data_IF_577459371026
#
_entry.id   IF_577459371026
#
_cell.length_a   1.000
_cell.length_b   1.000
_cell.length_c   1.000
_cell.angle_alpha   90.00
_cell.angle_beta   90.00
_cell.angle_gamma   90.00
#
_symmetry.space_group_name_H-M   'P 1'
#
loop_
_entity.id
_entity.type
_entity.pdbx_description
1 polymer ?
#
# COMPACT_ATOMS: atom_id res chain seq x y z
N UNK A 1 -19.34 5.32 6.21
CA UNK A 1 -20.14 5.83 7.20
C UNK A 1 -20.52 4.35 8.23
N UNK A 2 -19.90 4.30 9.39
CA UNK A 2 -20.39 2.77 10.31
C UNK A 2 -19.17 2.19 10.93
N UNK A 3 -17.66 3.48 10.23
CA UNK A 3 -16.43 2.50 10.70
C UNK A 3 -16.03 3.43 11.35
N UNK A 4 -15.70 2.65 12.95
CA UNK A 4 -14.73 3.80 14.26
C UNK A 4 -13.12 3.80 13.62
N UNK A 5 -13.39 5.24 13.13
CA UNK A 5 -12.04 5.77 12.81
C UNK A 5 -11.82 7.28 13.21
N UNK A 6 -10.39 7.04 13.21
CA UNK A 6 -9.78 8.42 14.42
C UNK A 6 -8.83 9.25 13.54
N UNK A 7 -8.77 10.42 13.30
CA UNK A 7 -7.56 11.06 12.82
C UNK A 7 -6.46 11.49 13.77
N UNK A 8 -5.79 10.82 12.88
CA UNK A 8 -4.15 12.10 13.84
C UNK A 8 -3.06 12.33 12.80
N UNK A 9 -2.63 13.86 13.25
CA UNK A 9 -1.80 14.55 12.02
C UNK A 9 -1.32 15.74 13.15
N UNK A 10 -0.71 16.19 12.77
CA UNK A 10 0.52 16.98 13.73
C UNK A 10 -0.62 18.95 13.95
N UNK A 11 -1.92 18.57 12.96
CA UNK A 11 -2.38 20.04 13.26
C UNK A 11 -3.71 19.78 14.53
N UNK A 12 -3.59 18.51 14.92
CA UNK A 12 -4.48 18.20 16.36
C UNK A 12 -4.34 19.01 17.90
N UNK A 13 -5.00 19.35 18.82
CA UNK A 13 -4.16 19.52 19.74
C UNK A 13 -3.71 18.43 20.65
N UNK A 14 -3.06 18.55 21.64
CA UNK A 14 -2.01 17.17 22.24
C UNK A 14 -2.84 16.42 23.00
N UNK A 15 -3.90 16.64 23.54
CA UNK A 15 -4.72 16.44 24.10
C UNK A 15 -5.75 14.98 23.39
N UNK A 16 -5.97 15.87 22.26
CA UNK A 16 -7.15 14.74 21.69
C UNK A 16 -6.00 14.10 20.97
N UNK A 17 -4.87 14.40 20.40
CA UNK A 17 -3.68 13.26 19.98
C UNK A 17 -3.98 12.11 21.26
N UNK A 18 -3.49 12.14 22.22
CA UNK A 18 -3.61 12.04 22.96
C UNK A 18 -4.31 10.52 23.65
N UNK A 19 -5.67 10.97 23.31
CA UNK A 19 -6.71 10.37 23.66
C UNK A 19 -6.91 9.34 22.38
N UNK A 20 -6.49 9.82 20.98
CA UNK A 20 -6.87 8.66 19.97
C UNK A 20 -6.40 8.00 20.02
N UNK A 21 -4.73 8.32 20.40
CA UNK A 21 -3.83 7.07 20.82
C UNK A 21 -4.04 6.16 21.44
N UNK A 22 -4.70 6.46 22.58
CA UNK A 22 -4.75 5.77 23.90
C UNK A 22 -6.22 4.99 23.47
N UNK A 23 -7.21 5.50 22.86
CA UNK A 23 -8.17 4.60 22.44
C UNK A 23 -7.69 3.42 21.48
N UNK A 24 -6.58 3.99 20.01
CA UNK A 24 -6.66 3.19 19.17
C UNK A 24 -5.43 1.74 20.24
N UNK A 25 -4.76 2.18 21.13
CA UNK A 25 -4.25 0.99 21.71
C UNK A 25 -4.66 0.03 22.86
N UNK A 26 -5.95 0.68 22.97
CA UNK A 26 -6.83 -0.15 24.37
C UNK A 26 -7.91 -1.11 23.50
N UNK A 27 -9.00 -0.26 22.31
CA UNK A 27 -9.94 -0.68 22.03
C UNK A 27 -9.65 -1.68 20.58
N UNK A 28 -10.88 -2.58 20.77
CA UNK A 28 -10.21 -3.34 19.29
C UNK A 28 -11.59 -2.68 18.13
N UNK A 29 -11.33 -3.17 16.59
CA UNK A 29 -11.79 -2.11 15.42
C UNK A 29 -11.89 -1.24 15.77
N UNK A 30 -10.81 0.05 16.06
CA UNK A 30 -10.54 0.90 15.80
C UNK A 30 -9.57 1.18 14.85
N UNK A 31 -9.84 2.20 13.39
CA UNK A 31 -8.99 2.66 12.52
C UNK A 31 -8.32 3.31 12.80
N UNK A 32 -6.68 4.20 12.90
CA UNK A 32 -6.36 5.11 12.82
C UNK A 32 -6.00 5.77 10.94
N UNK A 33 -6.38 6.59 10.63
CA UNK A 33 -6.01 7.76 9.84
C UNK A 33 -5.00 8.52 9.82
N UNK A 34 -3.70 8.28 9.44
CA UNK A 34 -2.93 8.91 10.15
C UNK A 34 -2.03 9.31 9.25
N UNK A 35 -0.97 10.68 9.09
CA UNK A 35 -0.05 11.13 8.36
C UNK A 35 1.62 10.22 9.24
N UNK A 36 2.40 11.19 8.64
CA UNK A 36 3.41 10.05 8.84
C UNK A 36 4.30 10.35 10.44
N UNK A 37 3.31 11.52 10.98
CA UNK A 37 3.62 11.96 12.37
C UNK A 37 2.98 10.76 13.63
N UNK A 38 2.10 9.73 12.85
CA UNK A 38 1.52 8.74 13.71
C UNK A 38 2.59 7.35 13.58
N UNK A 39 3.21 7.00 14.31
CA UNK A 39 4.44 6.24 14.11
C UNK A 39 5.58 6.21 15.18
N UNK A 40 6.11 7.04 15.29
CA UNK A 40 7.29 6.87 16.57
C UNK A 40 6.70 6.56 17.75
N UNK A 41 6.64 5.25 18.46
CA UNK A 41 6.25 4.91 19.80
C UNK A 41 5.09 3.82 19.89
N UNK A 42 4.46 3.84 18.80
CA UNK A 42 2.85 3.23 19.19
C UNK A 42 3.67 1.51 18.79
N UNK A 43 3.38 1.01 19.87
CA UNK A 43 3.51 -0.67 19.22
C UNK A 43 2.16 -1.21 20.35
N UNK A 44 1.43 -1.82 19.10
CA UNK A 44 0.10 -2.63 19.16
C UNK A 44 0.61 -3.31 18.28
N UNK A 45 0.30 -5.01 19.16
CA UNK A 45 0.60 -5.96 18.29
C UNK A 45 -0.16 -6.47 17.59
N UNK A 46 -1.25 -6.13 17.29
CA UNK A 46 -2.63 -6.71 16.84
C UNK A 46 -3.31 -6.30 15.65
N UNK A 47 -2.17 -4.68 14.80
CA UNK A 47 -2.62 -4.49 14.24
C UNK A 47 -3.44 -5.14 12.75
N UNK A 48 -4.47 -5.18 12.18
CA UNK A 48 -4.54 -6.47 11.48
C UNK A 48 -3.89 -5.90 9.74
N UNK A 49 -4.30 -5.06 9.75
CA UNK A 49 -3.77 -3.91 8.88
C UNK A 49 -3.18 -2.47 8.12
N UNK A 50 -2.37 -2.11 7.38
CA UNK A 50 -1.85 -0.44 7.21
C UNK A 50 -2.64 -0.51 5.85
N UNK A 51 -2.69 0.68 5.79
CA UNK A 51 -2.79 1.16 4.63
C UNK A 51 -2.06 2.25 4.20
N UNK A 52 -1.60 2.24 2.63
CA UNK A 52 -1.23 3.56 2.08
C UNK A 52 -1.95 4.35 1.12
N UNK A 53 -2.65 5.08 1.51
CA UNK A 53 -3.93 5.97 0.26
C UNK A 53 -2.78 6.68 -0.72
N UNK A 54 -1.43 7.05 -0.42
CA UNK A 54 -0.76 7.88 -0.81
C UNK A 54 1.09 7.32 -1.60
N UNK A 55 1.35 7.37 -2.25
CA UNK A 55 2.90 7.00 -2.56
C UNK A 55 4.07 7.39 -1.42
N UNK A 56 4.40 6.35 -0.37
CA UNK A 56 5.56 6.33 0.52
C UNK A 56 6.45 7.32 -0.49
N UNK A 57 7.38 7.79 0.28
CA UNK A 57 8.69 8.44 -0.22
C UNK A 57 9.71 8.11 -0.09
N UNK A 58 10.01 6.88 0.34
CA UNK A 58 10.78 5.71 0.11
C UNK A 58 10.47 4.21 0.86
N UNK A 59 11.41 2.89 0.51
CA UNK A 59 11.12 1.94 0.44
C UNK A 59 11.32 1.85 1.95
N UNK A 60 12.03 2.20 2.88
CA UNK A 60 12.84 2.44 4.10
C UNK A 60 11.07 2.90 4.90
N UNK A 61 11.09 4.01 4.97
CA UNK A 61 9.82 4.78 5.01
C UNK A 61 8.42 3.47 4.97
N UNK A 62 8.38 2.88 4.05
CA UNK A 62 6.83 1.85 3.98
C UNK A 62 7.30 0.52 4.48
N UNK A 63 8.71 0.06 4.45
CA UNK A 63 9.37 -0.96 5.37
C UNK A 63 8.39 -0.70 6.84
N UNK A 64 9.23 0.46 7.31
CA UNK A 64 8.79 0.81 8.92
C UNK A 64 7.29 1.01 8.88
N UNK A 65 6.75 1.38 8.40
CA UNK A 65 4.85 1.73 8.47
C UNK A 65 4.53 0.63 8.08
N UNK A 66 4.87 -0.73 7.32
CA UNK A 66 3.99 -1.66 6.93
C UNK A 66 4.20 -2.80 7.93
N UNK A 67 5.79 -2.42 8.63
CA UNK A 67 5.91 -3.55 10.14
C UNK A 67 5.37 -3.26 10.98
N UNK A 68 4.30 -2.23 11.02
CA UNK A 68 3.68 -2.29 12.31
C UNK A 68 2.32 -3.40 12.20
N UNK A 69 1.95 -3.76 11.09
CA UNK A 69 1.22 -5.35 10.94
C UNK A 69 2.03 -6.07 11.71
N UNK A 70 0.71 -6.75 12.37
CA UNK A 70 0.68 -8.58 12.86
C UNK A 70 2.35 -8.33 13.63
N UNK A 71 2.74 -7.27 14.82
CA UNK A 71 3.77 -7.87 15.25
C UNK A 71 3.42 -9.31 16.42
N UNK A 72 2.20 -8.97 16.51
CA UNK A 72 1.79 -10.66 17.38
C UNK A 72 2.32 -11.79 16.74
N UNK A 73 2.37 -12.12 15.01
CA UNK A 73 2.67 -12.85 14.27
C UNK A 73 1.70 -13.43 13.53
N UNK A 74 0.79 -12.97 13.54
CA UNK A 74 -0.90 -12.98 12.84
C UNK A 74 -0.80 -12.78 11.32
N UNK A 75 -1.79 -13.24 10.57
CA UNK A 75 -1.92 -12.96 9.17
C UNK A 75 -2.57 -11.75 9.51
N UNK A 76 -1.79 -10.23 8.67
CA UNK A 76 -1.75 -9.03 8.20
C UNK A 76 -1.59 -8.50 7.19
N UNK A 77 -2.09 -7.78 6.61
CA UNK A 77 -2.15 -6.48 5.25
C UNK A 77 -1.85 -5.62 5.67
N UNK A 78 -0.60 -5.51 4.42
CA UNK A 78 0.21 -4.05 3.70
C UNK A 78 -1.20 -3.93 2.75
N UNK A 79 -1.01 -3.11 2.21
CA UNK A 79 -2.38 -2.38 1.15
C UNK A 79 -1.78 -1.50 0.80
N UNK A 80 -1.40 -0.78 -0.45
CA UNK A 80 -0.69 0.53 -0.90
C UNK A 80 -1.76 0.59 -2.08
N UNK A 81 -2.27 1.50 -2.52
CA UNK A 81 -2.85 3.09 -3.44
C UNK A 81 -2.51 3.67 -3.80
N UNK A 82 -1.61 3.77 -5.23
CA UNK A 82 -0.93 5.05 -5.92
C UNK A 82 -1.82 5.21 -7.36
N UNK A 83 -1.56 6.27 -7.46
CA UNK A 83 -1.39 6.10 -8.85
C UNK A 83 -1.00 7.59 -9.95
N UNK A 84 -0.53 7.77 -11.07
CA UNK A 84 0.14 9.36 -11.86
C UNK A 84 0.17 9.92 -10.74
N UNK A 85 -0.99 10.57 -10.59
CA UNK A 85 -1.05 11.88 -9.77
C UNK A 85 0.29 12.38 -8.61
N UNK A 86 0.12 10.97 -7.65
CA UNK A 86 0.89 10.82 -6.73
C UNK A 86 2.37 10.92 -6.99
N UNK A 87 3.22 9.99 -8.50
CA UNK A 87 4.62 10.40 -8.95
C UNK A 87 4.68 11.79 -9.47
N UNK A 88 3.66 12.17 -10.34
CA UNK A 88 4.60 13.32 -10.88
C UNK A 88 4.47 14.04 -9.64
N UNK A 89 3.17 14.81 -8.32
CA UNK A 89 3.53 15.43 -7.22
C UNK A 89 4.75 15.00 -6.20
N UNK A 90 4.71 13.60 -6.37
CA UNK A 90 6.41 13.28 -4.95
C UNK A 90 7.74 13.98 -6.04
N UNK A 91 7.62 13.75 -7.49
CA UNK A 91 8.96 14.44 -8.31
C UNK A 91 8.94 15.12 -7.97
N UNK A 92 7.72 16.51 -8.34
CA UNK A 92 7.57 17.70 -8.42
C UNK A 92 8.17 18.58 -6.68
N UNK A 93 7.98 17.78 -5.57
CA UNK A 93 8.17 17.96 -4.50
C UNK A 93 9.76 17.93 -4.20
N UNK A 94 10.32 16.83 -4.89
CA UNK A 94 12.03 16.72 -4.80
C UNK A 94 12.49 17.76 -5.87
N UNK A 95 11.84 18.39 -6.81
CA UNK A 95 12.47 19.22 -7.57
C UNK A 95 12.78 20.47 -6.92
N UNK A 96 11.72 20.82 -6.08
CA UNK A 96 11.31 21.90 -5.10
C UNK A 96 12.03 21.88 -3.74
N UNK A 97 12.82 20.97 -3.60
CA UNK A 97 12.99 20.69 -2.03
C UNK A 97 14.31 21.59 -2.03
N UNK A 98 14.70 21.88 -0.74
CA UNK A 98 15.78 22.58 -0.42
C UNK A 98 17.23 21.92 -0.40
N UNK A 99 18.02 21.97 -1.08
CA UNK A 99 19.25 21.21 -1.23
C UNK A 99 19.96 20.93 -2.29
N UNK A 100 20.84 20.64 -2.15
CA UNK A 100 22.17 20.57 -3.42
C UNK A 100 21.34 19.58 -4.42
N UNK A 101 22.49 19.62 -5.50
CA UNK A 101 22.30 18.52 -6.49
C UNK A 101 21.99 17.20 -6.33
N UNK A 102 23.20 16.35 -5.28
CA UNK A 102 23.21 15.36 -4.38
C UNK A 102 22.41 15.01 -3.63
N UNK A 103 21.27 15.74 -3.03
CA UNK A 103 20.30 15.74 -2.25
C UNK A 103 19.36 14.74 -3.17
N UNK A 104 19.07 16.10 -3.87
CA UNK A 104 17.63 15.62 -5.08
C UNK A 104 18.10 14.25 -5.69
N UNK A 105 19.45 13.89 -5.82
CA UNK A 105 19.12 12.90 -6.57
C UNK A 105 19.46 11.43 -5.75
N UNK A 106 19.48 11.87 -4.35
CA UNK A 106 19.20 10.67 -3.37
C UNK A 106 17.42 10.64 -3.37
N UNK A 107 16.98 11.71 -3.00
CA UNK A 107 15.70 11.49 -2.98
C UNK A 107 15.11 10.51 -4.32
N UNK A 108 15.42 11.04 -5.46
CA UNK A 108 14.96 10.61 -6.77
C UNK A 108 15.37 9.03 -6.64
N UNK A 109 16.13 8.73 -6.88
CA UNK A 109 16.35 7.48 -5.87
C UNK A 109 15.98 6.61 -5.00
N UNK A 110 15.33 7.10 -3.73
CA UNK A 110 14.34 6.57 -2.94
C UNK A 110 12.95 6.26 -3.75
N UNK A 111 12.81 7.32 -4.27
CA UNK A 111 11.56 7.58 -5.37
C UNK A 111 11.25 6.51 -6.42
N UNK A 112 12.14 6.31 -6.86
CA UNK A 112 12.45 5.51 -8.04
C UNK A 112 12.66 4.16 -7.63
N UNK A 113 13.31 3.76 -6.37
CA UNK A 113 13.28 2.72 -5.99
C UNK A 113 11.57 1.86 -5.13
N UNK A 114 11.31 2.99 -4.98
CA UNK A 114 9.27 2.65 -4.38
C UNK A 114 8.65 2.02 -5.45
N UNK A 115 9.07 2.98 -7.00
CA UNK A 115 8.34 2.80 -8.09
C UNK A 115 8.28 1.45 -8.88
N UNK A 116 9.80 1.23 -8.04
CA UNK A 116 10.45 -0.39 -8.85
C UNK A 116 9.54 -1.54 -7.98
N UNK A 117 9.29 -1.30 -6.59
CA UNK A 117 8.53 -2.03 -5.37
C UNK A 117 7.30 -1.94 -6.07
N UNK A 118 6.38 -1.06 -6.18
CA UNK A 118 5.30 -0.87 -6.87
C UNK A 118 4.40 -1.77 -8.17
N UNK A 119 5.55 -1.33 -9.28
CA UNK A 119 5.52 -1.85 -10.77
C UNK A 119 6.17 -3.72 -11.00
N UNK A 120 6.80 -3.65 -9.92
CA UNK A 120 7.15 -5.00 -10.16
C UNK A 120 6.48 -5.94 -10.54
N UNK A 121 6.58 -6.86 -11.82
CA UNK A 121 6.34 -8.33 -12.19
C UNK A 121 6.53 -9.63 -11.49
N UNK A 122 7.52 -9.44 -10.52
CA UNK A 122 8.16 -10.38 -9.41
C UNK A 122 7.76 -10.04 -8.46
N UNK A 123 7.93 -10.88 -7.24
CA UNK A 123 7.44 -11.29 -5.81
C UNK A 123 7.83 -9.94 -5.27
N UNK A 124 6.67 -9.43 -4.17
CA UNK A 124 7.40 -7.85 -3.77
C UNK A 124 7.84 -8.13 -2.32
N UNK A 125 7.80 -9.32 -1.85
CA UNK A 125 8.56 -9.37 -0.86
C UNK A 125 10.09 -9.69 -1.14
N UNK A 126 10.54 -10.21 -2.20
CA UNK A 126 11.71 -10.36 -2.64
C UNK A 126 12.26 -9.65 -3.28
N UNK A 127 11.90 -8.23 -4.13
CA UNK A 127 12.13 -6.93 -4.52
C UNK A 127 12.01 -6.29 -3.25
N UNK A 128 11.20 -6.04 -2.06
CA UNK A 128 11.59 -5.25 -0.69
C UNK A 128 12.97 -6.22 0.21
N UNK A 129 12.96 -7.27 -0.02
CA UNK A 129 14.52 -7.61 0.53
C UNK A 129 15.67 -7.73 0.19
N UNK A 130 15.46 -7.54 -0.42
CA UNK A 130 16.94 -7.44 -2.24
C UNK A 130 16.81 -5.71 -1.89
N UNK A 131 16.08 -4.85 -1.86
CA UNK A 131 16.79 -3.34 -1.66
C UNK A 131 17.26 -3.29 -0.11
N UNK A 132 17.19 -3.66 0.27
CA UNK A 132 18.21 -4.21 1.54
C UNK A 132 19.36 -5.12 1.69
N UNK A 133 19.49 -5.96 0.50
CA UNK A 133 20.54 -6.16 0.34
C UNK A 133 20.28 -8.26 0.88
N UNK A 134 19.46 -8.47 0.91
CA UNK A 134 18.64 -9.80 1.74
C UNK A 134 18.21 -10.71 0.40
N UNK A 135 18.54 -11.70 0.20
CA UNK A 135 18.36 -12.58 -0.53
C UNK A 135 16.88 -13.50 -0.18
N UNK A 136 16.36 -13.63 -1.50
CA UNK A 136 14.92 -14.60 -0.92
C UNK A 136 14.37 -15.00 -1.70
N UNK A 137 13.47 -16.57 -1.57
CA UNK A 137 12.97 -16.98 -2.78
C UNK A 137 11.56 -16.41 -2.96
N UNK A 138 10.65 -16.43 -3.86
CA UNK A 138 8.96 -15.91 -3.87
C UNK A 138 8.11 -16.39 -2.64
N UNK A 139 7.54 -15.24 -2.26
CA UNK A 139 7.05 -15.61 -0.89
C UNK A 139 5.89 -16.63 -0.71
N UNK A 140 4.77 -16.52 -1.97
CA UNK A 140 3.86 -17.50 -2.19
C UNK A 140 2.59 -16.70 -1.55
N UNK A 141 2.86 -15.16 -0.87
CA UNK A 141 1.55 -14.36 0.02
C UNK A 141 1.61 -13.15 -0.53
N UNK A 142 2.72 -12.56 -1.67
CA UNK A 142 2.36 -11.37 -1.98
C UNK A 142 0.91 -11.12 -3.03
N UNK A 143 0.25 -10.41 -3.38
CA UNK A 143 -0.71 -9.81 -4.83
C UNK A 143 0.20 -10.84 -6.02
N UNK A 144 1.82 -10.32 -6.39
CA UNK A 144 1.95 -10.73 -7.57
C UNK A 144 2.46 -12.45 -7.58
N UNK A 145 2.46 -12.90 -6.53
CA UNK A 145 2.90 -14.60 -6.21
C UNK A 145 1.35 -14.88 -6.25
N UNK A 146 0.66 -13.95 -5.87
CA UNK A 146 -0.94 -15.13 -5.63
C UNK A 146 -1.86 -14.79 -6.80
N UNK A 147 -1.39 -13.45 -7.65
CA UNK A 147 -1.85 -13.24 -9.24
C UNK A 147 -0.94 -12.61 -9.91
N UNK A 148 -0.10 -13.70 -10.46
CA UNK A 148 0.74 -13.06 -11.80
C UNK A 148 0.52 -12.22 -12.54
N UNK A 149 0.69 -10.89 -12.77
CA UNK A 149 0.39 -9.42 -13.48
C UNK A 149 0.77 -10.22 -14.87
N UNK A 150 -0.40 -10.54 -15.89
CA UNK A 150 0.55 -10.18 -17.71
C UNK A 150 1.19 -9.16 -17.51
N UNK A 151 2.38 -9.31 -18.75
CA UNK A 151 2.96 -8.61 -19.38
C UNK A 151 2.40 -8.52 -20.45
N UNK A 152 2.64 -6.95 -21.56
CA UNK A 152 2.27 -6.95 -22.68
C UNK A 152 3.62 -6.45 -23.23
N UNK A 153 3.83 -6.06 -24.86
CA UNK A 153 4.83 -5.15 -25.17
C UNK A 153 4.39 -3.40 -25.36
N UNK A 154 5.11 -2.53 -24.44
CA UNK A 154 4.78 -1.16 -24.45
C UNK A 154 5.85 -0.64 -25.41
N UNK A 155 6.28 -1.43 -26.25
CA UNK A 155 7.40 -0.21 -26.58
C UNK A 155 6.90 0.67 -28.13
N UNK A 156 5.77 0.48 -28.44
CA UNK A 156 4.87 0.75 -29.39
C UNK A 156 4.21 2.11 -28.70
N UNK A 157 3.63 1.86 -27.83
CA UNK A 157 3.23 3.04 -26.74
C UNK A 157 3.99 3.48 -26.31
N UNK A 158 4.67 3.31 -25.97
CA UNK A 158 6.26 4.83 -25.30
C UNK A 158 6.70 4.88 -26.45
N UNK A 159 6.67 4.82 -27.91
CA UNK A 159 7.32 5.13 -28.98
C UNK A 159 6.13 6.46 -29.69
N UNK A 160 5.01 6.29 -29.64
CA UNK A 160 3.85 7.07 -29.93
C UNK A 160 3.67 8.12 -28.78
N UNK A 161 4.13 8.19 -27.72
CA UNK A 161 4.24 9.04 -26.48
C UNK A 161 5.61 10.21 -26.20
N UNK A 162 6.75 9.07 -26.78
CA UNK A 162 8.03 9.96 -26.41
C UNK A 162 7.77 10.88 -27.81
N UNK A 163 7.42 10.31 -29.13
CA UNK A 163 7.23 10.76 -30.28
C UNK A 163 6.05 12.34 -30.30
N UNK A 164 5.41 11.85 -29.74
CA UNK A 164 4.40 13.17 -29.34
C UNK A 164 5.15 14.33 -28.19
N UNK A 165 5.83 13.82 -27.65
CA UNK A 165 6.36 14.87 -26.66
C UNK A 165 7.76 15.71 -27.61
N UNK A 166 8.16 14.88 -27.85
CA UNK A 166 9.72 15.59 -28.85
C UNK A 166 8.85 16.42 -29.95
N UNK A 167 7.67 15.87 -30.69
CA UNK A 167 7.22 16.65 -32.01
C UNK A 167 6.73 18.30 -30.76
N UNK A 168 6.15 18.28 -30.25
CA UNK A 168 5.30 19.18 -29.48
C UNK A 168 6.95 20.13 -29.18
N UNK A 169 7.80 20.02 -28.77
CA UNK A 169 8.72 20.23 -28.35
C UNK A 169 9.56 21.43 -29.32
N UNK A 170 9.80 20.29 -30.92
CA UNK A 170 10.63 20.51 -31.54
C UNK A 170 9.89 21.36 -32.72
N UNK A 171 8.65 21.05 -33.23
CA UNK A 171 8.24 21.90 -33.80
C UNK A 171 6.78 22.91 -33.33
N UNK A 172 6.64 23.43 -31.94
CA UNK A 172 6.09 24.09 -31.09
C UNK A 172 6.36 24.58 -30.38
N UNK A 173 7.86 24.52 -29.54
CA UNK A 173 8.23 24.77 -28.13
C UNK A 173 7.15 24.65 -27.01
N UNK A 174 6.24 23.88 -27.10
CA UNK A 174 5.86 23.68 -26.35
C UNK A 174 5.92 21.86 -25.28
N UNK A 175 5.21 22.12 -23.93
CA UNK A 175 5.38 21.09 -22.94
C UNK A 175 4.36 20.92 -22.23
N UNK A 176 3.39 19.92 -21.72
CA UNK A 176 2.12 19.02 -21.22
C UNK A 176 2.67 18.21 -20.31
N UNK A 177 1.33 18.14 -19.23
CA UNK A 177 1.32 17.31 -18.39
C UNK A 177 0.58 15.98 -19.00
N UNK A 178 0.60 14.74 -18.38
CA UNK A 178 -0.16 13.81 -19.11
C UNK A 178 -1.39 13.67 -19.48
N UNK A 179 -2.02 14.21 -19.12
CA UNK A 179 -3.37 13.98 -19.18
C UNK A 179 -3.89 14.93 -20.46
N UNK A 180 -3.08 16.21 -21.12
CA UNK A 180 -3.28 16.52 -22.61
C UNK A 180 -2.53 15.47 -23.13
N UNK A 181 -1.07 15.20 -23.09
CA UNK A 181 -0.25 14.09 -23.96
C UNK A 181 -1.74 12.68 -24.35
N UNK A 182 -2.20 12.51 -23.76
CA UNK A 182 -3.22 11.34 -23.62
C UNK A 182 -4.76 11.78 -24.57
N UNK A 183 -4.69 12.90 -24.33
CA UNK A 183 -6.09 13.61 -25.25
C UNK A 183 -5.34 13.59 -26.55
N UNK A 184 -4.20 14.10 -26.69
CA UNK A 184 -3.32 13.91 -28.65
C UNK A 184 -3.59 12.83 -29.15
N UNK A 185 -2.71 11.75 -28.20
CA UNK A 185 -2.71 10.12 -28.73
C UNK A 185 -4.23 9.83 -29.20
N UNK A 186 -5.40 9.95 -28.02
CA UNK A 186 -6.42 9.38 -28.17
C UNK A 186 -7.23 10.06 -29.44
N UNK A 187 -6.84 11.15 -29.99
CA UNK A 187 -7.78 11.91 -30.59
C UNK A 187 -8.69 12.90 -30.03
N UNK A 188 -8.73 13.31 -28.67
CA UNK A 188 -9.78 13.90 -28.28
C UNK A 188 -9.99 14.85 -28.69
N UNK A 189 -11.56 15.40 -28.89
CA UNK A 189 -11.66 16.58 -29.25
C UNK A 189 -12.19 17.59 -28.11
N UNK A 190 -10.88 17.76 -27.59
CA UNK A 190 -11.56 19.42 -26.48
C UNK A 190 -10.98 20.54 -26.87
N UNK A 191 -11.64 21.54 -26.44
CA UNK A 191 -11.34 23.40 -26.75
C UNK A 191 -10.36 23.20 -26.87
N UNK A 192 -9.37 23.03 -25.89
CA UNK A 192 -7.95 23.22 -25.93
C UNK A 192 -7.08 22.46 -26.51
N UNK A 193 -7.58 20.92 -27.29
CA UNK A 193 -6.52 20.21 -28.27
C UNK A 193 -6.68 21.23 -29.78
N UNK A 194 -8.23 21.86 -30.30
CA UNK A 194 -8.72 23.24 -30.79
C UNK A 194 -8.13 23.69 -31.19
N UNK A 195 -7.59 25.02 -30.41
CA UNK A 195 -7.40 26.14 -29.93
C UNK A 195 -6.36 26.20 -29.94
N UNK A 196 -4.86 24.64 -29.42
CA UNK A 196 -3.57 25.09 -29.88
C UNK A 196 -3.28 24.12 -31.32
N UNK A 197 -4.26 24.04 -31.72
CA UNK A 197 -3.87 23.12 -33.24
C UNK A 197 -3.23 21.98 -32.93
N UNK A 198 -3.71 21.10 -31.91
CA UNK A 198 -3.08 19.85 -31.90
C UNK A 198 -3.63 18.49 -32.67
N UNK A 199 -4.73 18.78 -33.53
CA UNK A 199 -5.72 18.13 -34.06
C UNK A 199 -5.06 17.85 -35.50
N UNK A 200 -3.70 18.56 -35.91
CA UNK A 200 -2.89 18.60 -36.68
C UNK A 200 -1.30 18.02 -36.77
N UNK A 201 -1.45 17.38 -35.37
CA UNK A 201 -0.21 16.56 -35.31
C UNK A 201 -0.32 15.05 -36.28
N UNK A 202 1.00 15.06 -36.18
CA UNK A 202 1.32 13.46 -36.64
C UNK A 202 0.67 12.60 -35.82
N UNK A 203 0.69 12.89 -34.69
CA UNK A 203 0.59 11.70 -33.47
C UNK A 203 -0.86 11.81 -33.05
N UNK A 204 -1.29 12.70 -33.65
CA UNK A 204 -3.14 13.14 -33.21
C UNK A 204 -4.26 11.54 -33.25
N UNK A 205 -4.93 11.03 -32.26
CA UNK A 205 -5.23 9.74 -32.91
C UNK A 205 -4.56 8.37 -32.97
N UNK A 206 -3.45 8.48 -33.21
CA UNK A 206 -2.16 7.03 -33.24
C UNK A 206 -2.37 6.04 -32.07
N UNK A 207 -2.97 6.60 -30.87
CA UNK A 207 -3.00 6.04 -29.74
C UNK A 207 -4.55 5.79 -29.13
N UNK A 208 -5.51 5.99 -29.78
CA UNK A 208 -7.16 5.54 -29.93
C UNK A 208 -6.88 3.87 -29.38
N UNK A 209 -6.32 2.95 -29.81
CA UNK A 209 -5.86 1.40 -29.08
C UNK A 209 -6.02 1.27 -28.07
N UNK A 210 -5.31 2.29 -27.18
CA UNK A 210 -5.79 2.29 -25.54
C UNK A 210 -6.68 3.00 -24.91
N UNK A 211 -7.33 3.01 -24.18
CA UNK A 211 -8.23 3.51 -23.31
C UNK A 211 -7.27 4.53 -22.22
N UNK A 212 -8.02 5.73 -21.70
CA UNK A 212 -7.05 6.60 -21.03
C UNK A 212 -6.42 5.98 -19.81
N UNK A 213 -7.01 5.24 -19.05
CA UNK A 213 -6.14 4.18 -18.07
C UNK A 213 -5.33 3.48 -18.07
N UNK A 214 -5.37 2.81 -19.16
CA UNK A 214 -4.01 2.49 -19.89
C UNK A 214 -2.60 3.09 -20.16
N UNK A 215 -3.26 4.04 -20.72
CA UNK A 215 -2.38 5.48 -21.34
C UNK A 215 -1.59 6.03 -19.72
N UNK A 216 -2.54 6.37 -19.08
CA UNK A 216 -2.35 6.69 -17.69
C UNK A 216 -1.51 5.17 -16.91
N UNK A 217 -1.33 4.40 -17.04
CA UNK A 217 -0.26 2.95 -17.18
C UNK A 217 0.69 2.96 -17.28
N UNK A 218 0.92 3.42 -18.64
CA UNK A 218 2.01 3.11 -19.56
C UNK A 218 2.56 4.13 -19.21
N UNK A 219 2.18 5.82 -19.00
CA UNK A 219 2.82 6.87 -18.39
C UNK A 219 3.30 6.81 -17.18
N UNK A 220 2.87 6.52 -16.24
CA UNK A 220 3.44 5.70 -14.96
C UNK A 220 4.36 4.73 -14.85
N UNK A 221 4.11 3.21 -15.77
CA UNK A 221 5.48 2.55 -15.80
C UNK A 221 6.54 3.26 -16.08
N UNK A 222 6.23 4.18 -17.58
CA UNK A 222 7.57 4.69 -18.04
C UNK A 222 8.41 5.85 -17.55
N UNK A 223 7.62 6.31 -16.31
CA UNK A 223 7.96 7.41 -14.94
C UNK A 223 8.82 6.64 -14.00
N UNK A 224 8.33 5.61 -13.98
CA UNK A 224 8.96 4.60 -12.99
C UNK A 224 10.38 3.62 -13.60
N UNK A 225 10.45 3.88 -15.06
CA UNK A 225 12.00 3.67 -15.44
C UNK A 225 12.45 4.48 -16.03
N UNK A 226 12.49 5.83 -15.96
CA UNK A 226 13.61 6.76 -16.20
C UNK A 226 13.32 7.18 -17.59
N UNK A 227 11.92 6.17 -18.62
CA UNK A 227 11.90 6.62 -19.84
C UNK A 227 11.35 7.77 -20.19
N UNK A 228 10.51 7.80 -19.58
CA UNK A 228 9.63 9.37 -19.28
C UNK A 228 10.15 10.21 -17.93
N UNK A 229 10.46 11.52 -18.13
CA UNK A 229 10.80 12.38 -16.43
C UNK A 229 9.45 13.43 -16.56
N UNK A 230 8.88 13.58 -15.32
CA UNK A 230 8.37 15.09 -14.89
C UNK A 230 9.46 16.09 -14.88
N UNK A 231 9.07 17.61 -15.45
CA UNK A 231 9.68 18.64 -15.36
C UNK A 231 8.67 20.04 -15.16
N UNK A 232 9.48 21.27 -14.45
CA UNK A 232 9.01 22.12 -14.01
C UNK A 232 7.60 22.05 -13.26
N UNK A 233 7.52 23.07 -12.83
CA UNK A 233 6.14 23.52 -11.77
C UNK A 233 4.72 23.45 -11.88
N UNK A 234 4.59 22.59 -12.98
CA UNK A 234 3.67 22.19 -13.67
C UNK A 234 3.13 20.69 -13.69
N UNK A 235 4.42 20.23 -13.81
CA UNK A 235 4.54 18.70 -13.88
C UNK A 235 4.47 17.78 -15.66
N UNK A 236 4.43 19.01 -16.23
CA UNK A 236 4.79 18.72 -17.61
C UNK A 236 6.05 17.61 -17.79
N UNK A 237 5.78 16.39 -18.95
CA UNK A 237 6.58 15.65 -19.15
C UNK A 237 7.53 15.79 -20.22
N UNK A 238 8.72 14.90 -20.03
CA UNK A 238 9.89 14.89 -20.82
C UNK A 238 10.56 13.56 -21.13
N UNK A 239 11.42 13.69 -22.26
CA UNK A 239 12.06 12.44 -22.58
C UNK A 239 12.99 12.21 -21.61
N UNK A 240 13.03 10.91 -20.37
CA UNK A 240 14.50 10.96 -19.36
C UNK A 240 15.44 10.09 -20.48
N UNK A 241 16.38 9.94 -19.59
CA UNK A 241 17.64 9.15 -20.04
C UNK A 241 17.70 8.56 -21.02
N UNK A 242 16.39 7.44 -20.79
CA UNK A 242 17.10 6.31 -21.02
C UNK A 242 15.73 6.26 -22.30
N UNK A 243 14.71 7.48 -22.40
CA UNK A 243 14.18 7.39 -23.78
C UNK A 243 15.09 7.48 -25.43
N UNK A 244 16.11 7.35 -25.55
CA UNK A 244 17.03 7.02 -26.75
C UNK A 244 16.45 6.03 -27.21
N UNK A 245 16.65 5.00 -26.74
CA UNK A 245 17.19 3.71 -27.04
C UNK A 245 15.73 3.22 -27.36
N UNK A 246 15.04 3.46 -26.76
CA UNK A 246 13.21 3.03 -26.83
C UNK A 246 12.24 4.01 -28.47
N UNK A 247 13.12 5.36 -28.33
CA UNK A 247 12.58 5.99 -29.56
C UNK A 247 13.54 5.05 -30.69
N UNK A 248 14.51 4.34 -30.81
CA UNK A 248 15.02 4.05 -32.08
C UNK A 248 14.60 2.54 -32.20
N UNK A 249 13.57 1.90 -30.62
CA UNK A 249 13.37 0.41 -31.29
C UNK A 249 14.21 -0.35 -30.36
N UNK A 250 15.60 -0.38 -29.97
CA UNK A 250 16.82 -0.71 -29.46
C UNK A 250 16.53 -1.93 -28.30
N UNK A 251 15.34 -1.29 -27.44
CA UNK A 251 15.64 -1.54 -26.11
C UNK A 251 13.79 -2.38 -25.89
N UNK A 252 13.67 -3.36 -25.80
CA UNK A 252 11.99 -3.78 -25.14
C UNK A 252 11.53 -2.78 -24.06
N UNK A 253 9.97 -2.52 -23.88
CA UNK A 253 9.68 -2.16 -22.55
C UNK A 253 8.35 -3.31 -22.43
N UNK A 254 8.60 -4.62 -21.67
CA UNK A 254 7.40 -5.15 -21.42
C UNK A 254 7.07 -4.60 -20.20
N UNK A 255 5.49 -4.03 -20.37
CA UNK A 255 4.41 -3.53 -19.55
C UNK A 255 3.84 -4.50 -18.75
N UNK A 256 3.28 -3.84 -17.64
CA UNK A 256 2.54 -4.68 -16.74
C UNK A 256 1.22 -4.10 -17.29
N UNK A 257 0.62 -5.44 -17.46
CA UNK A 257 -0.90 -4.80 -17.58
C UNK A 257 -1.60 -4.53 -16.42
N UNK A 258 -2.40 -3.54 -15.97
CA UNK A 258 -3.87 -3.23 -15.03
C UNK A 258 -4.56 -4.06 -14.64
N UNK A 259 -5.22 -4.72 -13.77
CA UNK A 259 -6.17 -5.67 -14.11
C UNK A 259 -7.65 -4.49 -12.98
N UNK A 260 -6.78 -3.60 -12.29
CA UNK A 260 -7.90 -2.67 -11.64
C UNK A 260 -8.81 -2.01 -12.85
N UNK A 261 -10.12 -2.35 -13.14
CA UNK A 261 -11.39 -1.96 -13.09
C UNK A 261 -11.83 -2.91 -14.46
N UNK A 262 -11.33 -4.01 -14.62
CA UNK A 262 -11.80 -5.28 -15.52
C UNK A 262 -12.84 -6.13 -14.09
N UNK A 263 -14.01 -5.22 -13.19
CA UNK A 263 -14.45 -6.67 -12.86
C UNK A 263 -14.79 -7.52 -12.83
N UNK A 264 -13.75 -8.41 -12.93
CA UNK A 264 -13.92 -10.03 -12.19
C UNK A 264 -14.70 -10.40 -11.14
N UNK A 265 -15.73 -11.21 -11.10
CA UNK A 265 -16.64 -11.20 -9.63
C UNK A 265 -16.15 -12.21 -8.88
N UNK A 266 -14.48 -12.02 -8.65
CA UNK A 266 -13.75 -12.92 -7.43
C UNK A 266 -14.10 -12.81 -5.79
N UNK A 267 -14.07 -11.26 -5.62
CA UNK A 267 -13.82 -10.45 -4.76
C UNK A 267 -14.88 -11.41 -3.07
N UNK A 268 -15.59 -12.05 -3.60
CA UNK A 268 -16.74 -12.61 -2.52
C UNK A 268 -15.50 -13.81 -1.82
N UNK A 269 -14.70 -14.38 -1.70
CA UNK A 269 -14.30 -15.66 -1.64
C UNK A 269 -13.11 -15.09 -0.61
N UNK A 270 -12.34 -13.85 -0.66
CA UNK A 270 -11.14 -12.95 0.30
C UNK A 270 -11.87 -12.97 1.42
N UNK A 271 -12.76 -12.31 1.63
CA UNK A 271 -12.83 -11.92 2.49
C UNK A 271 -13.32 -13.02 4.16
N UNK A 272 -13.44 -14.07 3.90
CA UNK A 272 -13.90 -15.59 4.58
C UNK A 272 -12.50 -16.06 4.95
N UNK A 273 -11.25 -15.54 4.63
CA UNK A 273 -10.22 -16.54 4.55
C UNK A 273 -9.33 -15.10 6.12
N UNK A 274 -9.53 -14.19 6.49
CA UNK A 274 -8.97 -13.26 7.29
C UNK A 274 -9.77 -13.77 8.81
N UNK A 275 -11.17 -14.77 8.82
CA UNK A 275 -11.50 -15.07 9.84
C UNK A 275 -11.20 -16.83 9.99
N UNK A 276 -10.68 -17.18 8.80
CA UNK A 276 -10.41 -19.01 8.66
C UNK A 276 -9.37 -19.43 9.74
N UNK A 277 -8.55 -18.64 10.24
CA UNK A 277 -7.79 -19.63 11.23
C UNK A 277 -8.27 -20.02 12.91
N UNK A 278 -9.42 -19.93 12.94
CA UNK A 278 -10.69 -20.32 14.00
C UNK A 278 -11.29 -21.28 13.37
N UNK A 279 -11.27 -22.75 13.87
CA UNK A 279 -12.25 -23.59 13.01
C UNK A 279 -13.90 -23.15 13.42
N UNK A 280 -14.71 -23.35 12.67
CA UNK A 280 -16.01 -22.72 12.41
C UNK A 280 -17.04 -23.09 13.55
N UNK A 281 -16.58 -23.76 14.50
CA UNK A 281 -17.07 -23.76 16.27
C UNK A 281 -16.40 -23.36 17.08
N UNK A 282 -14.95 -22.77 16.76
CA UNK A 282 -14.46 -21.79 18.00
C UNK A 282 -14.86 -20.58 17.77
N UNK A 283 -15.05 -19.93 16.61
CA UNK A 283 -15.12 -18.16 16.39
C UNK A 283 -16.09 -17.76 17.45
N UNK A 284 -17.03 -18.32 18.10
CA UNK A 284 -18.03 -17.69 19.22
C UNK A 284 -17.10 -17.52 20.33
N UNK A 285 -16.64 -18.84 20.75
CA UNK A 285 -16.42 -18.59 22.06
C UNK A 285 -14.77 -17.54 21.49
N UNK A 286 -13.81 -17.76 20.38
CA UNK A 286 -12.93 -16.84 19.93
C UNK A 286 -13.53 -15.20 20.77
N UNK A 287 -14.28 -14.77 19.84
CA UNK A 287 -15.03 -13.64 20.22
C UNK A 287 -16.01 -13.55 21.79
N UNK A 288 -16.44 -14.37 22.10
CA UNK A 288 -16.25 -14.08 23.98
C UNK A 288 -15.31 -14.01 24.53
N UNK A 289 -13.93 -14.85 24.28
CA UNK A 289 -13.08 -14.45 25.23
C UNK A 289 -11.98 -12.96 24.80
N UNK A 290 -12.50 -12.16 23.41
CA UNK A 290 -11.70 -11.09 23.03
C UNK A 290 -12.70 -10.25 23.92
N UNK A 291 -14.50 -10.12 23.73
CA UNK A 291 -14.94 -9.59 24.79
C UNK A 291 -14.69 -8.92 26.19
N UNK A 292 -14.34 -10.63 26.92
CA UNK A 292 -13.58 -10.09 27.82
C UNK A 292 -12.47 -10.11 28.40
N UNK A 293 -11.49 -10.17 27.48
CA UNK A 293 -10.35 -9.15 27.59
C UNK A 293 -10.98 -8.04 27.55
N UNK A 294 -11.52 -7.64 26.33
CA UNK A 294 -11.57 -6.08 26.54
C UNK A 294 -12.44 -5.32 27.67
N UNK A 295 -13.20 -6.13 28.27
CA UNK A 295 -13.62 -5.53 29.76
C UNK A 295 -12.46 -5.55 30.62
N UNK A 296 -11.53 -7.09 30.58
CA UNK A 296 -10.84 -6.75 31.89
C UNK A 296 -9.65 -5.38 31.74
N UNK A 297 -9.33 -5.65 30.29
CA UNK A 297 -8.58 -4.07 30.15
C UNK A 297 -8.67 -2.78 30.56
N UNK A 298 -10.08 -2.70 30.29
CA UNK A 298 -11.05 -1.21 30.56
C UNK A 298 -11.02 -0.87 31.90
N UNK A 299 -11.39 -2.01 32.74
CA UNK A 299 -11.50 -2.48 34.02
C UNK A 299 -10.11 -2.02 35.20
N UNK A 300 -9.06 -2.24 34.27
CA UNK A 300 -6.97 -1.79 34.62
C UNK A 300 -6.70 -0.93 33.76
N UNK A 301 -7.38 -0.46 32.83
CA UNK A 301 -6.84 0.61 32.26
C UNK A 301 -5.62 0.34 31.11
N UNK A 302 -5.25 -0.71 31.17
CA UNK A 302 -4.24 -1.37 30.64
C UNK A 302 -4.37 -1.54 28.69
N UNK A 303 -3.67 -1.63 27.68
CA UNK A 303 -3.91 -2.32 26.78
C UNK A 303 -4.34 -3.79 26.34
N UNK A 304 -5.45 -4.10 25.19
CA UNK A 304 -6.23 -5.75 25.96
C UNK A 304 -5.01 -6.65 25.44
N UNK A 305 -3.80 -5.95 24.64
CA UNK A 305 -3.03 -7.25 24.54
C UNK A 305 -2.07 -7.42 26.06
N UNK A 306 -2.10 -6.82 26.61
CA UNK A 306 -1.08 -7.03 28.28
C UNK A 306 -2.12 -8.09 29.03
N UNK A 307 -3.32 -8.12 28.80
CA UNK A 307 -4.25 -9.12 29.78
C UNK A 307 -3.77 -10.53 28.51
N UNK A 308 -4.09 -10.67 27.58
CA UNK A 308 -4.03 -11.33 26.53
C UNK A 308 -3.81 -10.92 25.09
N UNK A 309 -2.90 -11.88 24.72
CA UNK A 309 -2.87 -11.57 23.15
C UNK A 309 -3.37 -12.59 22.34
N UNK A 310 -3.95 -12.19 21.22
CA UNK A 310 -4.59 -12.81 20.20
C UNK A 310 -4.82 -14.24 20.08
N UNK A 311 -3.14 -15.01 19.95
CA UNK A 311 -3.15 -15.91 19.94
C UNK A 311 -3.18 -16.78 21.10
N UNK A 312 -2.74 -16.42 22.21
CA UNK A 312 -3.13 -17.17 23.61
C UNK A 312 -4.76 -17.27 23.58
N UNK A 313 -5.71 -16.42 22.99
CA UNK A 313 -7.47 -16.52 23.00
C UNK A 313 -7.61 -17.61 22.22
N UNK A 314 -6.71 -18.00 21.04
CA UNK A 314 -7.59 -18.58 19.96
C UNK A 314 -6.54 -19.77 20.41
N UNK A 315 -5.57 -20.10 21.18
CA UNK A 315 -4.99 -21.46 21.73
C UNK A 315 -6.25 -21.54 22.98
N UNK A 316 -6.58 -20.58 23.94
CA UNK A 316 -7.62 -21.05 24.70
C UNK A 316 -8.99 -21.50 23.48
N UNK A 317 -9.22 -21.16 22.82
CA UNK A 317 -10.18 -21.24 22.37
C UNK A 317 -10.17 -22.68 21.69
N UNK A 318 -9.78 -23.06 21.03
CA UNK A 318 -9.06 -24.34 20.45
C UNK A 318 -8.77 -25.74 21.18
N UNK A 319 -7.97 -25.33 22.25
CA UNK A 319 -7.67 -26.27 23.51
C UNK A 319 -8.75 -26.64 24.63
N UNK A 320 -9.82 -25.58 24.91
CA UNK A 320 -10.83 -25.56 25.68
C UNK A 320 -10.43 -26.13 27.01
N UNK A 321 -9.28 -25.70 27.41
CA UNK A 321 -9.07 -25.98 29.15
C UNK A 321 -10.09 -25.56 30.32
N UNK A 322 -10.26 -27.18 31.08
CA UNK A 322 -11.51 -27.39 31.92
C UNK A 322 -11.04 -26.89 33.34
N UNK A 323 -9.85 -26.94 33.73
CA UNK A 323 -9.21 -26.93 34.87
C UNK A 323 -7.90 -25.60 35.25
N UNK A 324 -7.65 -25.39 35.57
CA UNK A 324 -6.42 -24.40 36.53
C UNK A 324 -5.20 -25.26 35.85
N UNK A 325 -4.93 -26.46 35.95
CA UNK A 325 -4.29 -27.32 35.56
C UNK A 325 -3.64 -27.69 33.71
N UNK A 326 -4.73 -27.46 32.98
CA UNK A 326 -4.86 -27.08 31.81
C UNK A 326 -4.46 -25.81 31.30
N UNK A 327 -4.56 -25.14 31.64
CA UNK A 327 -3.76 -23.72 31.64
C UNK A 327 -2.43 -23.86 31.61
N UNK A 328 -1.77 -24.75 31.85
CA UNK A 328 -0.22 -24.95 31.73
C UNK A 328 0.25 -25.39 30.20
N UNK A 329 1.24 -24.50 29.73
CA UNK A 329 1.25 -24.62 28.46
C UNK A 329 0.88 -24.24 27.05
N UNK A 330 -0.47 -23.57 27.61
CA UNK A 330 -0.54 -22.72 26.73
C UNK A 330 0.05 -21.09 26.46
N UNK A 331 0.55 -20.99 25.20
CA UNK A 331 1.54 -20.03 24.97
C UNK A 331 1.26 -18.61 25.27
N UNK A 332 1.73 -17.79 26.26
CA UNK A 332 1.58 -16.76 26.47
C UNK A 332 0.38 -16.61 28.08
N UNK A 333 -0.04 -17.49 28.46
CA UNK A 333 -0.07 -18.36 30.00
C UNK A 333 1.30 -18.76 31.01
N UNK A 334 1.39 -17.17 31.90
CA UNK A 334 2.46 -17.54 32.96
C UNK A 334 2.17 -17.62 33.99
N UNK A 335 2.54 -17.93 35.09
CA UNK A 335 1.81 -18.20 36.84
C UNK A 335 1.10 -16.82 37.11
N UNK A 336 1.68 -15.69 37.13
CA UNK A 336 1.29 -14.87 37.45
C UNK A 336 -0.31 -14.40 36.67
N UNK A 337 -0.48 -15.08 35.26
CA UNK A 337 -1.41 -14.50 34.38
C UNK A 337 -2.71 -15.63 35.10
N UNK A 338 -1.64 -16.66 34.83
CA UNK A 338 -2.79 -18.28 35.59
C UNK A 338 -3.92 -17.28 36.81
N UNK A 339 -2.75 -17.26 37.57
CA UNK A 339 -3.20 -16.83 39.15
C UNK A 339 -4.11 -15.14 38.63
N UNK A 340 -3.64 -14.67 38.05
CA UNK A 340 -4.91 -13.34 38.00
C UNK A 340 -6.01 -13.84 37.29
N UNK A 341 -6.00 -14.26 35.99
CA UNK A 341 -7.27 -14.40 35.08
C UNK A 341 -7.36 -15.62 35.17
N UNK A 342 -6.99 -17.10 35.55
CA UNK A 342 -7.65 -18.12 35.42
C UNK A 342 -9.07 -18.98 35.39
N UNK A 343 -9.31 -18.16 36.54
CA UNK A 343 -10.94 -18.86 36.87
C UNK A 343 -11.85 -18.16 36.06
N UNK A 344 -11.73 -16.73 35.86
CA UNK A 344 -12.55 -15.88 35.45
C UNK A 344 -12.16 -16.47 33.24
N UNK A 345 -11.23 -16.33 32.81
CA UNK A 345 -10.86 -17.16 31.77
C UNK A 345 -11.92 -18.85 31.59
N UNK A 346 -11.31 -19.87 31.97
CA UNK A 346 -11.93 -21.01 32.83
C UNK A 346 -13.69 -21.03 32.79
N UNK A 347 -14.00 -19.63 33.15
CA UNK A 347 -15.66 -19.58 33.54
C UNK A 347 -16.17 -19.42 32.33
N UNK A 348 -15.41 -17.88 31.22
CA UNK A 348 -15.43 -17.96 29.73
C UNK A 348 -15.99 -19.03 28.81
N UNK A 349 -14.73 -19.93 29.13
CA UNK A 349 -14.92 -21.15 28.36
C UNK A 349 -16.09 -22.38 28.02
N UNK A 350 -16.38 -22.47 29.91
CA UNK A 350 -17.29 -23.17 30.58
C UNK A 350 -18.70 -22.58 30.07
N UNK A 351 -19.01 -21.69 29.58
CA UNK A 351 -20.06 -20.82 29.25
C UNK A 351 -20.47 -21.16 27.69
N UNK A 352 -19.48 -21.54 27.28
CA UNK A 352 -19.37 -22.06 25.50
C UNK A 352 -19.11 -23.44 24.77
N UNK A 353 -18.98 -24.22 26.19
CA UNK A 353 -18.70 -25.75 26.10
C UNK A 353 -19.45 -26.31 26.08
#
# INVERSE_FOLDING_TARGET
QGLDALPYHAGLPAEMRAKHQSRFLREDGVVMVATIAFGMGIDKPDVRFVAHIDLPKSVEGYYQETGRAGRDGEPSVAWMAYGLGDVVQQRRLIDQSPGDRAFKMRLGQHLDAMLALCETVTCRRQNLLGYFGQESGACGNCDTCLEAPETWDGLVPAQKLLSTIVRLQRERGQAFGAGHLIDILRGATTDRIVQQGHDRLATYGIGNDLSDQDWRSVVRQLLARGILMAQGEYGTLAPGPDAGPVLRGEESVPLRRDVLGRTTVTRTRRAAAASADVAEGDRDLFEALRAWRAEQAREQGVPAYIVFGDATLRALADRRPRSSDDLSGITGIGAKKREAYGDAVLAVIASHA
#
